data_IF_800509895971
#
_entry.id   IF_800509895971
#
_cell.length_a   1.000
_cell.length_b   1.000
_cell.length_c   1.000
_cell.angle_alpha   90.00
_cell.angle_beta   90.00
_cell.angle_gamma   90.00
#
_symmetry.space_group_name_H-M   'P 1'
#
loop_
_entity.id
_entity.type
_entity.pdbx_description
1 polymer ?
#
# COMPACT_ATOMS: atom_id res chain seq x y z
N UNK A 1 16.55 -1.65 2.22
CA UNK A 1 15.57 -2.13 1.66
C UNK A 1 15.67 -2.78 0.07
N UNK A 2 15.11 -4.22 0.02
CA UNK A 2 15.87 -4.81 -0.75
C UNK A 2 15.42 -4.56 -2.00
N UNK A 3 16.30 -4.21 -3.25
CA UNK A 3 16.02 -4.53 -4.16
C UNK A 3 14.95 -5.42 -4.89
N UNK A 4 14.66 -6.56 -4.07
CA UNK A 4 13.10 -7.44 -4.47
C UNK A 4 11.95 -6.50 -4.55
N UNK A 5 12.26 -5.50 -3.40
CA UNK A 5 10.35 -4.29 -3.39
C UNK A 5 10.62 -3.79 -4.62
N UNK A 6 11.53 -2.85 -4.97
CA UNK A 6 11.38 -1.98 -6.21
C UNK A 6 11.18 -2.87 -8.05
N UNK A 7 11.53 -4.14 -7.55
CA UNK A 7 11.80 -5.32 -8.60
C UNK A 7 9.96 -5.49 -8.78
N UNK A 8 9.74 -6.16 -7.60
CA UNK A 8 8.01 -6.34 -7.29
C UNK A 8 6.94 -5.09 -7.89
N UNK A 9 7.80 -4.15 -7.36
CA UNK A 9 6.82 -2.54 -7.82
C UNK A 9 6.49 -2.42 -9.31
N UNK A 10 7.58 -2.71 -10.21
CA UNK A 10 8.03 -2.53 -11.66
C UNK A 10 6.93 -3.56 -12.67
N UNK A 11 7.11 -4.79 -11.70
CA UNK A 11 6.53 -6.60 -12.10
C UNK A 11 5.36 -5.99 -12.01
N UNK A 12 4.32 -5.91 -10.99
CA UNK A 12 3.62 -5.25 -10.47
C UNK A 12 2.79 -4.38 -11.79
N UNK A 13 3.48 -3.09 -11.75
CA UNK A 13 2.93 -2.11 -12.91
C UNK A 13 3.23 -2.47 -14.17
N UNK A 14 4.05 -3.68 -14.72
CA UNK A 14 4.19 -3.98 -16.01
C UNK A 14 2.93 -5.19 -16.38
N UNK A 15 2.40 -5.78 -15.06
CA UNK A 15 1.73 -6.74 -14.90
C UNK A 15 0.08 -6.20 -15.40
N UNK A 16 -0.31 -5.10 -14.81
CA UNK A 16 -1.16 -4.07 -14.72
C UNK A 16 -1.66 -3.60 -15.82
N UNK A 17 -0.29 -3.28 -16.94
CA UNK A 17 -0.45 -2.29 -17.87
C UNK A 17 -0.77 -3.48 -18.95
N UNK A 18 -0.18 -4.48 -18.80
CA UNK A 18 -0.51 -5.52 -19.78
C UNK A 18 -2.29 -5.90 -19.63
N UNK A 19 -2.79 -5.90 -18.64
CA UNK A 19 -3.77 -6.66 -18.40
C UNK A 19 -4.68 -5.62 -18.51
N UNK A 20 -4.94 -4.70 -18.17
CA UNK A 20 -5.59 -3.43 -18.32
C UNK A 20 -5.51 -2.40 -18.90
N UNK A 21 -4.33 -1.80 -19.50
CA UNK A 21 -3.65 -0.56 -20.29
C UNK A 21 -3.33 0.43 -19.32
N UNK A 22 -3.02 1.71 -19.49
CA UNK A 22 -2.37 3.06 -19.01
C UNK A 22 -3.07 3.87 -18.95
N UNK A 23 -4.25 4.08 -19.62
CA UNK A 23 -4.78 5.40 -19.38
C UNK A 23 -5.66 5.93 -18.10
N UNK A 24 -6.02 7.01 -17.74
CA UNK A 24 -6.62 7.37 -16.68
C UNK A 24 -7.27 6.92 -15.71
N UNK A 25 -8.77 6.21 -16.65
CA UNK A 25 -9.30 4.94 -15.89
C UNK A 25 -8.87 4.19 -15.22
N UNK A 26 -7.38 3.76 -16.03
CA UNK A 26 -7.06 2.13 -15.21
C UNK A 26 -5.77 3.09 -14.22
N UNK A 27 -5.03 3.99 -14.36
CA UNK A 27 -4.62 4.88 -13.13
C UNK A 27 -5.74 4.95 -11.85
N UNK A 28 -6.64 5.53 -12.54
CA UNK A 28 -7.67 5.65 -11.09
C UNK A 28 -8.19 5.08 -10.52
N UNK A 29 -8.41 3.79 -11.36
CA UNK A 29 -8.32 2.23 -10.40
C UNK A 29 -7.12 1.59 -10.06
N UNK A 30 -6.00 2.41 -9.87
CA UNK A 30 -4.89 1.52 -8.94
C UNK A 30 -4.73 2.74 -7.90
N UNK A 31 -4.96 4.09 -8.59
CA UNK A 31 -5.11 4.99 -7.34
C UNK A 31 -6.52 4.56 -6.06
N UNK A 32 -7.50 4.27 -6.55
CA UNK A 32 -8.81 3.52 -5.83
C UNK A 32 -8.65 2.13 -5.00
N UNK A 33 -7.56 1.71 -5.86
CA UNK A 33 -7.15 0.34 -4.84
C UNK A 33 -7.09 0.57 -3.36
N UNK A 34 -6.27 1.93 -3.25
CA UNK A 34 -5.91 1.83 -1.44
C UNK A 34 -6.77 2.39 -0.84
N UNK A 35 -7.88 2.24 -1.32
CA UNK A 35 -9.37 2.64 -0.50
C UNK A 35 -9.66 0.90 0.12
N UNK A 36 -9.52 -0.01 -0.55
CA UNK A 36 -9.67 -1.42 -0.72
C UNK A 36 -9.34 -2.17 0.35
N UNK A 37 -7.73 -1.55 0.53
CA UNK A 37 -6.21 -2.18 1.42
C UNK A 37 -7.03 -1.69 2.66
N UNK A 38 -6.94 -0.15 2.92
CA UNK A 38 -7.39 0.47 4.05
C UNK A 38 -8.67 -0.32 4.94
N UNK A 39 -9.74 -0.54 3.79
CA UNK A 39 -10.91 -1.08 4.40
C UNK A 39 -10.64 -2.54 5.00
N UNK A 40 -9.37 -3.09 3.99
CA UNK A 40 -8.75 -4.69 4.96
C UNK A 40 -8.15 -4.22 5.99
N UNK A 41 -7.38 -3.25 6.06
CA UNK A 41 -6.93 -3.17 7.79
C UNK A 41 -7.75 -2.47 8.26
N UNK A 42 -8.74 -1.94 8.28
CA UNK A 42 -9.97 -1.66 9.04
C UNK A 42 -10.45 -3.01 9.49
N UNK A 43 -11.06 -4.00 8.78
CA UNK A 43 -11.81 -5.33 8.72
C UNK A 43 -10.49 -5.94 9.54
N UNK A 44 -9.73 -5.99 9.41
CA UNK A 44 -8.55 -7.29 10.10
C UNK A 44 -8.43 -6.42 11.40
N UNK A 45 -8.95 -5.33 11.38
CA UNK A 45 -8.54 -5.05 13.00
C UNK A 45 -9.47 -4.91 13.92
N UNK A 46 -10.39 -4.42 13.34
CA UNK A 46 -12.45 -4.86 13.73
C UNK A 46 -12.15 -6.31 14.62
N UNK A 47 -11.73 -7.07 13.57
CA UNK A 47 -11.41 -8.73 13.64
C UNK A 47 -10.65 -8.91 14.84
N UNK A 48 -9.10 -8.14 14.63
CA UNK A 48 -8.42 -8.14 16.02
C UNK A 48 -8.63 -8.14 17.28
N UNK A 49 -9.46 -7.35 17.13
CA UNK A 49 -10.05 -6.37 18.39
C UNK A 49 -11.17 -7.83 18.69
N UNK A 50 -12.02 -8.29 17.99
CA UNK A 50 -13.53 -9.26 18.28
C UNK A 50 -14.51 -8.37 18.50
N UNK A 51 -14.55 -7.11 17.64
CA UNK A 51 -15.17 -5.99 17.93
C UNK A 51 -17.09 -6.28 17.33
N UNK A 52 -17.21 -7.46 16.12
CA UNK A 52 -18.02 -7.93 15.67
C UNK A 52 -18.53 -9.28 16.70
N UNK A 53 -19.29 -9.19 17.48
CA UNK A 53 -19.84 -9.91 18.57
C UNK A 53 -20.10 -11.06 18.04
N UNK A 54 -21.23 -11.40 16.30
CA UNK A 54 -21.51 -12.71 15.33
C UNK A 54 -20.73 -13.13 14.83
N UNK A 55 -19.15 -12.61 14.77
CA UNK A 55 -17.72 -13.42 14.73
C UNK A 55 -17.06 -13.74 15.57
N UNK A 56 -16.70 -13.09 16.42
CA UNK A 56 -15.49 -13.06 17.78
C UNK A 56 -14.29 -12.50 16.99
N UNK A 57 -13.40 -13.14 17.89
CA UNK A 57 -11.57 -12.68 17.06
C UNK A 57 -11.07 -13.41 15.67
N UNK A 58 -11.29 -13.10 14.54
CA UNK A 58 -11.20 -12.98 13.35
C UNK A 58 -9.93 -13.29 12.42
N UNK A 59 -9.00 -12.35 13.59
CA UNK A 59 -7.25 -11.95 12.95
C UNK A 59 -7.01 -11.66 14.32
N UNK A 60 -5.61 -11.42 13.53
CA UNK A 60 -4.40 -11.44 14.93
C UNK A 60 -3.68 -10.10 14.40
N UNK A 61 -2.79 -9.81 15.17
CA UNK A 61 -1.91 -7.99 14.87
C UNK A 61 -1.50 -8.42 14.09
N UNK A 62 -0.93 -9.45 13.59
CA UNK A 62 0.21 -9.73 12.26
C UNK A 62 -0.51 -10.05 11.16
N UNK A 63 -2.01 -10.24 10.78
CA UNK A 63 -3.24 -9.73 10.12
C UNK A 63 -3.13 -8.53 9.57
N UNK A 64 -2.91 -7.42 10.44
CA UNK A 64 -3.48 -6.09 10.21
C UNK A 64 -1.98 -5.91 10.01
N UNK A 65 -0.79 -6.15 10.27
CA UNK A 65 0.74 -5.36 9.79
C UNK A 65 0.57 -5.95 8.68
N UNK A 66 0.41 -7.11 7.75
CA UNK A 66 0.33 -7.59 6.81
C UNK A 66 -0.50 -6.92 5.70
N UNK A 67 -1.97 -6.31 6.00
CA UNK A 67 -3.09 -5.82 5.60
C UNK A 67 -2.15 -3.84 5.29
N UNK A 68 -1.50 -4.01 6.43
CA UNK A 68 -0.98 -2.67 6.11
C UNK A 68 0.14 -2.10 5.52
N UNK A 69 1.38 -3.56 5.48
CA UNK A 69 1.99 -3.62 4.36
C UNK A 69 1.51 -3.46 2.70
N UNK A 70 0.81 -4.77 2.32
CA UNK A 70 -0.20 -4.31 1.34
C UNK A 70 -1.08 -2.85 1.18
N UNK A 71 -1.07 -2.22 1.86
CA UNK A 71 -1.43 -0.97 1.88
C UNK A 71 -0.43 0.21 1.16
N UNK A 72 1.09 0.09 1.84
CA UNK A 72 1.91 0.55 1.80
C UNK A 72 2.42 0.02 0.07
N UNK A 73 2.67 -1.11 0.02
CA UNK A 73 3.09 -1.73 -2.07
C UNK A 73 2.48 -1.22 -2.84
N UNK A 74 0.70 -1.31 -2.48
CA UNK A 74 -0.37 -0.85 -3.36
C UNK A 74 0.05 0.72 -3.43
N UNK A 75 0.59 1.57 -2.67
CA UNK A 75 0.68 2.58 -2.81
C UNK A 75 1.85 3.32 -3.74
N UNK A 76 3.04 2.18 -3.52
CA UNK A 76 4.23 2.41 -4.45
C UNK A 76 3.85 1.75 -5.91
N UNK A 77 3.14 0.89 -6.09
CA UNK A 77 2.95 0.60 -7.22
C UNK A 77 1.84 2.14 -8.53
N UNK A 78 0.45 2.15 -7.42
CA UNK A 78 0.16 3.75 -7.95
C UNK A 78 1.57 4.77 -8.18
N UNK A 79 2.55 4.58 -7.58
CA UNK A 79 3.35 5.80 -8.14
C UNK A 79 4.20 5.68 -9.12
N UNK A 80 4.47 4.42 -9.37
CA UNK A 80 5.17 3.74 -10.47
C UNK A 80 4.68 3.88 -11.24
N UNK A 81 3.29 3.13 -11.54
CA UNK A 81 1.90 3.66 -12.54
C UNK A 81 1.86 5.23 -13.43
N UNK A 82 2.15 6.09 -12.16
CA UNK A 82 1.90 7.76 -12.69
C UNK A 82 3.36 7.89 -13.62
N UNK A 83 4.41 6.99 -13.49
CA UNK A 83 5.76 7.52 -13.99
C UNK A 83 6.91 8.28 -13.21
N UNK A 84 6.49 8.24 -11.95
CA UNK A 84 6.90 8.73 -10.96
C UNK A 84 8.02 7.23 -9.93
N UNK A 85 9.78 7.73 -9.94
CA UNK A 85 10.40 6.62 -8.65
C UNK A 85 9.73 6.82 -7.70
N UNK A 86 8.97 5.46 -7.14
CA UNK A 86 8.69 5.28 -5.59
C UNK A 86 9.80 5.48 -4.50
N UNK A 87 10.71 4.90 -4.89
CA UNK A 87 11.86 4.82 -4.18
C UNK A 87 12.45 6.10 -3.16
N UNK A 88 12.41 7.05 -4.87
CA UNK A 88 13.02 8.57 -4.53
C UNK A 88 11.82 9.15 -3.50
N UNK A 89 10.55 9.28 -4.05
CA UNK A 89 9.19 9.66 -3.16
C UNK A 89 9.32 9.40 -1.86
N UNK A 90 9.45 8.12 -1.74
CA UNK A 90 9.42 7.63 -0.05
C UNK A 90 10.62 8.31 0.43
N UNK A 91 11.38 7.65 -0.40
CA UNK A 91 12.62 8.59 0.96
C UNK A 91 12.66 10.18 1.64
N UNK A 92 12.02 10.72 -0.21
CA UNK A 92 11.76 12.31 0.35
C UNK A 92 10.50 12.32 1.54
N UNK A 93 9.42 11.56 1.17
CA UNK A 93 8.63 11.52 2.26
C UNK A 93 9.13 11.64 3.87
N UNK A 94 9.95 10.34 4.06
CA UNK A 94 10.85 9.91 5.10
C UNK A 94 11.10 11.17 5.90
N UNK A 95 12.65 11.58 4.63
CA UNK A 95 13.25 12.91 5.33
C UNK A 95 12.59 14.42 5.66
N UNK A 96 11.46 14.06 5.03
CA UNK A 96 10.72 15.26 5.69
C UNK A 96 9.98 15.25 6.54
N UNK A 97 9.63 14.41 7.04
CA UNK A 97 8.41 13.79 8.84
C UNK A 97 10.33 13.89 9.59
N UNK A 98 11.15 13.07 9.25
CA UNK A 98 12.50 13.64 10.38
C UNK A 98 12.46 14.70 10.71
N UNK A 99 12.63 15.95 9.35
CA UNK A 99 12.95 17.05 9.51
C UNK A 99 12.09 17.81 11.12
N UNK A 100 10.03 17.52 11.00
CA UNK A 100 9.77 17.74 11.57
C UNK A 100 9.32 17.20 13.15
N UNK A 101 9.78 15.99 13.22
CA UNK A 101 10.05 15.29 14.45
C UNK A 101 11.00 15.51 15.55
N UNK A 102 12.32 16.77 14.94
CA UNK A 102 13.25 16.81 16.04
C UNK A 102 14.62 15.96 15.92
N UNK A 103 14.64 15.09 15.09
CA UNK A 103 15.57 13.68 15.08
C UNK A 103 16.58 13.95 13.97
N UNK A 104 16.85 14.73 14.47
CA UNK A 104 18.43 15.38 13.60
C UNK A 104 19.81 14.18 13.88
#
# INVERSE_FOLDING_TARGET
MDESIWNSVRASRGWLDAANGTGDAELTCRILKLTEEAGEVAGAWIGALGQNPRKGVTHSREDVAAELADVAFTALVAIESLGLDPRSLLHACAAKVRARTGTA
#
